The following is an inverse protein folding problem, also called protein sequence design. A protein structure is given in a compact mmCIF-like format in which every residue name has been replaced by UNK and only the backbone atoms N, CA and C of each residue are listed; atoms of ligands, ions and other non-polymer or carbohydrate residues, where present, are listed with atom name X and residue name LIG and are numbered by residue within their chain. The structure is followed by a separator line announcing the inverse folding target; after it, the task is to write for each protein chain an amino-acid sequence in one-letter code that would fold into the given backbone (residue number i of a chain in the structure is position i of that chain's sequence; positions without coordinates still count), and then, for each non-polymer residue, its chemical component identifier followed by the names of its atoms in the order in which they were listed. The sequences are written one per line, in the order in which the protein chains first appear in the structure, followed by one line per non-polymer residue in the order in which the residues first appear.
data_IF_674655720852
#
_entry.id   IF_674655720852
#
_cell.length_a   1.000
_cell.length_b   1.000
_cell.length_c   1.000
_cell.angle_alpha   90.00
_cell.angle_beta   90.00
_cell.angle_gamma   90.00
#
_symmetry.space_group_name_H-M   'P 1'
#
loop_
_entity.id
_entity.type
_entity.pdbx_description
1 polymer ?
#
# COMPACT_ATOMS: atom_id res chain seq x y z
N UNK A 1 -51.75 7.42 39.19
CA UNK A 1 -53.35 8.10 38.57
C UNK A 1 -52.72 9.12 37.56
N UNK A 2 -53.26 9.19 36.24
CA UNK A 2 -53.19 9.98 35.54
C UNK A 2 -54.07 11.24 35.22
N UNK A 3 -54.00 12.34 34.84
CA UNK A 3 -53.65 12.66 33.12
C UNK A 3 -52.52 14.16 32.98
N UNK A 4 -51.99 14.19 31.76
CA UNK A 4 -51.60 14.38 30.89
C UNK A 4 -52.73 15.70 30.67
N UNK A 5 -51.56 16.71 30.01
CA UNK A 5 -51.82 17.77 29.57
C UNK A 5 -50.78 18.05 28.72
N UNK A 6 -51.06 18.22 27.45
CA UNK A 6 -50.51 18.71 26.23
C UNK A 6 -50.24 20.00 25.77
N UNK A 7 -49.35 20.77 25.43
CA UNK A 7 -49.68 21.77 24.14
C UNK A 7 -49.17 23.29 24.79
N UNK A 8 -47.78 23.30 23.42
CA UNK A 8 -47.42 24.94 23.30
C UNK A 8 -46.81 25.83 24.00
N UNK A 9 -45.36 26.58 23.75
CA UNK A 9 -45.28 27.63 23.90
C UNK A 9 -44.02 27.60 23.28
N UNK A 10 -43.79 27.62 21.87
CA UNK A 10 -42.40 27.65 20.80
C UNK A 10 -41.69 28.73 21.09
N UNK A 11 -40.20 28.52 21.87
CA UNK A 11 -39.38 29.59 21.67
C UNK A 11 -38.03 29.44 21.14
N UNK A 12 -37.85 30.32 20.35
CA UNK A 12 -36.45 30.48 19.46
C UNK A 12 -35.35 30.30 20.04
N UNK A 13 -34.72 28.99 19.55
CA UNK A 13 -33.22 29.55 19.70
C UNK A 13 -32.66 28.49 18.36
N UNK A 14 -32.70 29.01 16.93
CA UNK A 14 -31.71 28.16 16.00
C UNK A 14 -30.20 29.09 16.36
N UNK A 15 -29.68 28.14 17.52
CA UNK A 15 -28.07 28.25 17.40
C UNK A 15 -27.58 27.46 16.51
N UNK A 16 -27.40 26.91 15.12
CA UNK A 16 -25.83 27.01 14.29
C UNK A 16 -25.39 25.13 15.24
N UNK A 17 -26.19 24.99 14.31
CA UNK A 17 -25.55 23.15 13.49
C UNK A 17 -24.36 23.43 13.30
N UNK A 18 -23.01 23.36 14.21
CA UNK A 18 -21.86 22.49 13.24
C UNK A 18 -22.00 21.74 13.05
N UNK A 19 -22.10 21.71 12.11
CA UNK A 19 -22.25 20.28 10.49
C UNK A 19 -21.10 19.02 11.14
N UNK A 20 -21.73 18.28 11.60
CA UNK A 20 -21.57 16.83 11.72
C UNK A 20 -20.31 16.70 10.61
N UNK A 21 -19.30 17.06 10.54
CA UNK A 21 -18.20 16.43 9.85
C UNK A 21 -17.93 14.71 9.70
N UNK A 22 -18.92 14.51 9.38
CA UNK A 22 -19.35 12.40 9.01
C UNK A 22 -18.05 12.22 8.30
N UNK A 23 -16.71 12.46 8.72
CA UNK A 23 -15.76 11.96 7.88
C UNK A 23 -15.90 10.54 7.33
N UNK A 24 -17.09 10.26 5.95
CA UNK A 24 -17.12 9.21 5.19
C UNK A 24 -16.03 7.85 5.38
N UNK A 25 -15.93 6.92 6.64
CA UNK A 25 -14.57 6.72 6.30
C UNK A 25 -15.07 5.43 4.99
N UNK A 26 -14.68 5.84 4.13
CA UNK A 26 -14.80 4.77 2.84
C UNK A 26 -14.13 3.32 2.95
N UNK A 27 -15.60 2.89 3.09
CA UNK A 27 -15.41 1.52 3.71
C UNK A 27 -15.29 0.56 2.28
N UNK A 28 -14.18 0.83 1.67
CA UNK A 28 -13.90 -0.35 0.33
C UNK A 28 -13.93 -1.77 1.09
N UNK A 29 -15.00 -2.49 1.41
CA UNK A 29 -15.05 -4.24 1.34
C UNK A 29 -15.15 -4.23 -0.22
N UNK A 30 -13.87 -4.59 -0.27
CA UNK A 30 -13.56 -5.62 -1.80
C UNK A 30 -13.77 -7.57 -1.32
N UNK A 31 -14.61 -7.71 -1.85
CA UNK A 31 -15.09 -9.37 -1.93
C UNK A 31 -13.37 -10.36 -2.46
N UNK A 32 -12.76 -10.88 -1.53
CA UNK A 32 -12.04 -11.62 -1.89
C UNK A 32 -10.93 -11.86 -2.97
N UNK A 33 -10.10 -11.27 -2.99
CA UNK A 33 -8.45 -11.72 -3.60
C UNK A 33 -8.30 -10.17 -4.26
N UNK A 34 -8.77 -9.12 -3.97
CA UNK A 34 -8.27 -7.70 -4.89
C UNK A 34 -7.45 -7.52 -3.80
N UNK A 35 -6.13 -6.79 -4.36
CA UNK A 35 -4.97 -6.38 -3.45
C UNK A 35 -5.31 -4.42 -3.61
N UNK A 36 -5.95 -4.58 -2.28
CA UNK A 36 -5.43 -2.89 -1.67
C UNK A 36 -4.70 -2.15 -2.37
N UNK A 37 -5.03 -1.30 -3.40
CA UNK A 37 -3.93 -0.44 -4.10
C UNK A 37 -4.44 0.40 -3.65
N UNK A 38 -3.65 1.58 -2.67
CA UNK A 38 -3.94 2.81 -2.45
C UNK A 38 -2.85 3.65 -2.97
N UNK A 39 -2.95 5.17 -3.06
CA UNK A 39 -1.81 5.77 -3.18
C UNK A 39 -0.69 5.15 -2.83
N UNK A 40 -0.43 5.18 -1.74
CA UNK A 40 1.27 4.88 -0.74
C UNK A 40 1.25 3.25 -0.28
N UNK A 41 0.11 2.47 -0.47
CA UNK A 41 0.12 0.97 -0.07
C UNK A 41 -0.15 0.01 -1.18
N UNK A 42 0.30 -1.12 -1.26
CA UNK A 42 -0.14 -2.00 -1.71
C UNK A 42 -0.25 -3.61 -0.42
N UNK A 43 -1.62 -4.32 -1.07
CA UNK A 43 -1.19 -5.84 0.02
C UNK A 43 -2.86 -6.20 0.57
N UNK A 44 -2.93 -6.86 1.03
CA UNK A 44 -2.16 -7.94 0.96
C UNK A 44 -1.03 -8.78 0.09
N UNK A 45 -0.11 -8.79 0.11
CA UNK A 45 0.77 -9.47 -0.88
C UNK A 45 0.43 -11.20 -1.14
N UNK A 46 0.14 -12.09 -2.18
CA UNK A 46 -0.27 -13.38 -2.14
C UNK A 46 0.67 -14.10 -2.87
N UNK A 47 0.86 -15.62 -3.08
CA UNK A 47 1.36 -16.03 -3.43
C UNK A 47 1.78 -16.08 -4.95
N UNK A 48 1.30 -15.73 -5.62
CA UNK A 48 1.39 -15.39 -6.84
C UNK A 48 2.44 -13.80 -7.39
N UNK A 49 2.28 -13.04 -6.54
CA UNK A 49 2.60 -11.74 -6.32
C UNK A 49 4.33 -11.99 -6.35
N UNK A 50 5.16 -11.12 -7.26
CA UNK A 50 6.49 -10.62 -7.17
C UNK A 50 6.79 -9.59 -7.66
N UNK A 51 7.97 -9.21 -6.34
CA UNK A 51 7.93 -7.60 -6.70
C UNK A 51 8.21 -6.93 -7.74
N UNK A 52 8.32 -7.66 -8.62
CA UNK A 52 8.17 -7.04 -10.59
C UNK A 52 6.89 -7.09 -10.92
N UNK A 53 6.06 -7.72 -10.11
CA UNK A 53 4.48 -7.38 -10.70
C UNK A 53 4.02 -6.16 -10.11
N UNK A 54 4.66 -6.11 -8.60
CA UNK A 54 4.03 -5.43 -7.99
C UNK A 54 4.95 -4.08 -8.34
N UNK A 55 5.90 -3.63 -8.43
CA UNK A 55 6.90 -2.88 -9.26
C UNK A 55 5.83 -1.76 -10.09
N UNK A 56 5.87 -2.91 -11.42
CA UNK A 56 5.04 -2.56 -13.02
C UNK A 56 3.43 -2.21 -12.15
N UNK A 57 3.03 -2.56 -11.63
CA UNK A 57 1.59 -1.92 -11.27
C UNK A 57 1.07 -0.73 -10.82
N UNK A 58 2.22 -0.40 -9.62
CA UNK A 58 2.64 0.43 -8.92
C UNK A 58 3.45 1.81 -9.22
N UNK A 59 3.71 1.79 -10.51
CA UNK A 59 4.55 2.51 -11.59
C UNK A 59 4.00 3.62 -11.96
N UNK A 60 3.99 4.95 -11.71
CA UNK A 60 3.17 5.67 -11.80
C UNK A 60 4.04 6.80 -12.77
N UNK A 61 4.82 7.13 -12.67
CA UNK A 61 5.92 7.73 -13.71
C UNK A 61 6.81 6.77 -14.03
N UNK A 62 6.52 6.96 -15.13
CA UNK A 62 7.28 6.42 -16.74
C UNK A 62 8.83 6.91 -17.15
N UNK A 63 8.93 7.79 -16.32
CA UNK A 63 10.45 7.60 -16.48
C UNK A 63 11.31 7.27 -15.14
N UNK A 64 10.73 6.78 -14.48
CA UNK A 64 10.89 5.96 -13.36
C UNK A 64 11.34 4.30 -13.82
N UNK A 65 12.92 3.60 -14.12
CA UNK A 65 12.92 2.23 -14.36
C UNK A 65 12.29 1.51 -13.19
N UNK A 66 11.64 0.21 -13.57
CA UNK A 66 11.17 -0.54 -13.05
C UNK A 66 12.20 -1.20 -11.83
N UNK A 67 13.13 -1.46 -12.20
CA UNK A 67 14.36 -1.62 -11.25
C UNK A 67 14.40 -0.92 -10.16
N UNK A 68 14.35 0.24 -10.34
CA UNK A 68 14.09 1.73 -9.49
C UNK A 68 12.91 1.85 -8.52
N UNK A 69 11.86 1.25 -8.91
CA UNK A 69 10.80 1.10 -8.12
C UNK A 69 10.72 -0.07 -7.71
N UNK A 70 11.06 -1.03 -7.66
CA UNK A 70 11.41 -2.40 -7.01
C UNK A 70 12.71 -2.07 -5.75
N UNK A 71 13.59 -1.42 -6.37
CA UNK A 71 14.40 -1.37 -4.78
C UNK A 71 14.01 -0.49 -3.95
N UNK A 72 13.61 0.63 -4.31
CA UNK A 72 12.49 1.51 -3.43
C UNK A 72 11.29 0.45 -2.27
N UNK A 73 10.69 0.28 -2.91
CA UNK A 73 9.87 -1.07 -2.24
C UNK A 73 10.21 -1.87 -1.54
N UNK A 74 11.26 -2.52 -2.03
CA UNK A 74 12.21 -3.10 -0.89
C UNK A 74 12.84 -2.43 0.19
N UNK A 75 13.34 -1.30 -0.17
CA UNK A 75 13.78 -0.68 1.04
C UNK A 75 13.42 -0.27 1.94
N UNK A 76 11.81 0.43 1.56
CA UNK A 76 10.47 0.99 2.32
C UNK A 76 10.35 -0.50 3.14
N UNK A 77 10.27 -1.61 2.96
CA UNK A 77 9.61 -3.00 3.61
C UNK A 77 10.69 -3.90 3.92
N UNK A 78 11.58 -3.55 4.45
CA UNK A 78 12.76 -4.43 4.67
C UNK A 78 12.07 -5.73 5.09
N UNK A 79 11.05 -5.56 6.10
CA UNK A 79 10.71 -6.95 6.75
C UNK A 79 9.50 -7.74 5.68
N UNK A 80 9.20 -7.17 4.51
CA UNK A 80 8.71 -7.91 4.10
C UNK A 80 9.25 -8.68 2.67
N UNK A 81 10.60 -9.01 3.01
CA UNK A 81 11.62 -10.12 2.28
C UNK A 81 12.44 -10.89 3.28
N UNK A 82 12.51 -12.11 3.23
CA UNK A 82 13.40 -13.09 3.68
C UNK A 82 14.85 -12.53 2.50
N UNK A 83 15.82 -13.11 3.79
CA UNK A 83 17.22 -13.16 3.16
C UNK A 83 18.19 -11.83 2.25
N UNK A 84 17.46 -10.67 2.79
CA UNK A 84 17.92 -10.07 1.90
C UNK A 84 17.92 -9.77 0.69
N UNK A 85 17.06 -9.89 -0.12
CA UNK A 85 17.32 -10.52 -1.22
C UNK A 85 15.27 -9.46 -2.14
N UNK A 86 15.67 -9.08 -3.48
CA UNK A 86 14.35 -8.46 -3.69
C UNK A 86 13.65 -10.02 -4.61
N UNK A 87 13.78 -11.23 -4.68
CA UNK A 87 12.98 -12.09 -5.25
C UNK A 87 12.57 -13.33 -4.05
N UNK A 88 12.58 -12.31 -2.65
CA UNK A 88 12.26 -13.18 -1.38
C UNK A 88 10.50 -12.27 -0.85
N UNK A 89 9.89 -12.20 -1.55
CA UNK A 89 8.54 -11.49 -1.17
C UNK A 89 8.27 -12.65 -0.67
N UNK A 90 7.49 -12.36 0.81
CA UNK A 90 6.47 -12.88 1.59
C UNK A 90 5.42 -12.50 1.30
N UNK A 91 4.39 -13.75 1.52
CA UNK A 91 2.66 -13.92 1.55
C UNK A 91 2.08 -12.77 2.85
N UNK A 92 1.08 -12.66 2.40
CA UNK A 92 0.40 -11.06 3.53
C UNK A 92 0.84 -10.27 4.04
N UNK A 93 1.80 -10.02 2.95
CA UNK A 93 2.56 -8.11 3.62
C UNK A 93 1.94 -7.10 3.26
N UNK A 94 1.72 -6.09 3.87
CA UNK A 94 1.23 -5.02 3.09
C UNK A 94 2.70 -4.08 3.05
N UNK A 95 3.17 -3.51 2.03
CA UNK A 95 3.79 -3.09 1.23
C UNK A 95 3.43 -1.38 1.05
N UNK A 96 4.15 -0.76 2.00
CA UNK A 96 4.06 0.94 1.63
C UNK A 96 5.29 0.99 -0.06
N UNK A 97 4.23 1.89 -0.78
CA UNK A 97 4.85 2.36 -2.04
C UNK A 97 5.32 3.73 -1.50
N UNK A 98 6.62 4.02 -2.12
CA UNK A 98 7.33 5.15 -2.19
C UNK A 98 7.09 6.33 -3.13
N UNK A 99 7.11 7.48 -3.04
CA UNK A 99 6.67 8.49 -3.64
C UNK A 99 7.75 8.67 -4.88
N UNK A 100 7.15 9.18 -6.30
CA UNK A 100 7.93 9.37 -7.16
C UNK A 100 9.26 9.76 -6.90
N UNK A 101 9.62 10.74 -6.00
CA UNK A 101 10.50 11.65 -5.82
C UNK A 101 11.73 11.00 -5.17
N UNK A 102 10.93 10.05 -4.37
CA UNK A 102 11.79 9.06 -3.28
C UNK A 102 12.67 8.52 -4.35
N UNK A 103 11.36 7.80 -5.39
CA UNK A 103 12.47 6.77 -5.96
C UNK A 103 13.22 7.27 -7.12
N UNK A 104 12.98 8.74 -7.24
CA UNK A 104 14.24 9.15 -8.05
C UNK A 104 15.32 9.65 -7.57
N UNK A 105 15.38 9.42 -6.32
CA UNK A 105 16.63 9.45 -5.57
C UNK A 105 17.66 8.21 -5.45
N UNK A 106 17.33 7.04 -6.01
CA UNK A 106 17.95 5.65 -6.48
C UNK A 106 17.97 5.87 -8.20
N UNK A 107 19.68 5.19 -8.09
CA UNK A 107 20.23 5.42 -9.37
C UNK A 107 19.48 4.18 -9.76
N UNK A 108 19.44 4.14 -11.30
CA UNK A 108 18.88 3.54 -12.07
C UNK A 108 20.15 1.77 -12.24
N UNK A 109 21.53 2.34 -12.53
CA UNK A 109 22.42 1.55 -12.38
C UNK A 109 22.65 0.59 -11.49
N UNK A 110 22.61 1.30 -10.13
CA UNK A 110 22.99 0.43 -9.09
C UNK A 110 21.65 0.13 -8.43
N UNK A 111 20.45 0.24 -9.00
CA UNK A 111 18.92 -0.19 -8.87
C UNK A 111 18.72 -1.87 -9.74
N UNK A 112 19.37 -2.03 -11.02
CA UNK A 112 19.41 -2.99 -11.75
C UNK A 112 20.65 -3.87 -11.59
N UNK A 113 21.74 -3.65 -11.42
CA UNK A 113 22.88 -4.43 -10.48
C UNK A 113 22.26 -4.97 -9.46
N UNK A 114 21.48 -4.39 -8.49
CA UNK A 114 21.29 -5.10 -7.13
C UNK A 114 20.28 -6.01 -7.65
N UNK A 115 19.53 -5.64 -8.69
CA UNK A 115 18.57 -7.10 -9.32
C UNK A 115 19.37 -8.22 -9.58
N UNK A 116 19.93 -7.63 -10.34
CA UNK A 116 20.79 -9.06 -11.51
C UNK A 116 21.39 -10.08 -10.17
N UNK A 117 22.45 -9.12 -9.37
CA UNK A 117 22.93 -9.96 -7.58
C UNK A 117 22.04 -10.67 -7.17
N UNK A 118 20.96 -10.19 -7.23
CA UNK A 118 19.77 -10.63 -5.94
C UNK A 118 18.84 -11.69 -6.98
N UNK A 119 19.19 -11.70 -8.42
CA UNK A 119 18.42 -12.94 -8.80
C UNK A 119 19.45 -14.29 -9.45
N UNK A 120 20.46 -13.84 -9.14
CA UNK A 120 22.07 -14.72 -9.27
C UNK A 120 21.75 -15.60 -8.01
N UNK A 121 21.62 -14.91 -6.93
CA UNK A 121 22.13 -15.67 -5.58
C UNK A 121 20.54 -16.26 -5.07
N UNK A 122 19.38 -15.53 -5.90
CA UNK A 122 18.18 -16.80 -5.80
C UNK A 122 17.95 -17.61 -6.53
N UNK A 123 18.74 -17.72 -7.69
CA UNK A 123 18.89 -19.39 -8.21
C UNK A 123 20.03 -20.39 -7.88
N UNK A 124 20.79 -19.56 -7.09
CA UNK A 124 22.04 -20.51 -6.08
C UNK A 124 21.15 -21.41 -5.39
N UNK A 125 20.60 -20.84 -4.76
CA UNK A 125 19.83 -21.07 -3.23
C UNK A 125 18.84 -22.07 -3.81
N UNK A 126 18.03 -22.07 -5.10
CA UNK A 126 16.94 -22.83 -5.47
C UNK A 126 17.64 -24.01 -5.93
N UNK A 127 19.07 -24.01 -6.30
CA UNK A 127 19.28 -25.38 -7.29
C UNK A 127 20.17 -25.90 -5.70
N UNK A 128 20.74 -25.89 -4.66
CA UNK A 128 20.65 -26.77 -3.67
C UNK A 128 19.66 -27.35 -2.46
N UNK A 129 18.27 -27.40 -3.28
CA UNK A 129 17.15 -27.88 -2.36
C UNK A 129 16.76 -28.96 -3.16
#
# INVERSE_FOLDING_TARGET
MKPLLWSKKYGILWLLCPMLAYSSAVKVVGSQGEHRQTEHEYGPTHRQDTLWKIAQATSRDKTLTIYQVMLAIFQANPQAFSFDNLNSLEVGQMLRIPDPAQIRTISPDQAYMRSIRDYQRWRQRRALK
#
